data_IF_931870700647
#
_entry.id   IF_931870700647
#
_cell.length_a   1.000
_cell.length_b   1.000
_cell.length_c   1.000
_cell.angle_alpha   90.00
_cell.angle_beta   90.00
_cell.angle_gamma   90.00
#
_symmetry.space_group_name_H-M   'P 1'
#
loop_
_entity.id
_entity.type
_entity.pdbx_description
1 polymer ?
#
# COMPACT_ATOMS: atom_id res chain seq x y z
N UNK A 1 19.17 2.63 1.00
CA UNK A 1 18.09 3.55 0.50
C UNK A 1 16.93 3.14 1.30
N UNK A 2 15.72 3.69 1.54
CA UNK A 2 14.52 3.83 1.99
C UNK A 2 13.52 4.38 0.62
N UNK A 3 12.71 3.29 -0.15
CA UNK A 3 11.96 3.35 -1.20
C UNK A 3 9.89 3.36 -0.69
N UNK A 4 9.90 4.27 -0.56
CA UNK A 4 8.47 4.52 -0.08
C UNK A 4 7.14 4.67 -1.13
N UNK A 5 6.57 3.48 -1.00
CA UNK A 5 5.52 3.12 -2.58
C UNK A 5 4.17 4.00 -1.64
N UNK A 6 3.79 5.00 -2.14
CA UNK A 6 2.48 5.84 -1.97
C UNK A 6 1.45 5.71 -2.68
N UNK A 7 0.31 4.67 -2.21
CA UNK A 7 -0.77 4.86 -2.36
C UNK A 7 -2.06 5.12 -2.10
N UNK A 8 -2.63 6.90 -2.89
CA UNK A 8 -4.01 6.93 -2.27
C UNK A 8 -5.09 6.37 -2.50
N UNK A 9 -5.88 6.43 -2.02
CA UNK A 9 -6.99 5.52 -2.31
C UNK A 9 -8.50 5.86 -1.24
N UNK A 10 -9.36 6.05 -2.09
CA UNK A 10 -10.64 6.73 -2.01
C UNK A 10 -11.73 5.28 -2.13
N UNK A 11 -12.44 4.51 -0.99
CA UNK A 11 -13.44 3.78 -1.76
C UNK A 11 -13.05 2.57 -1.98
N UNK A 12 -11.81 1.60 -2.18
CA UNK A 12 -11.17 1.34 -3.34
C UNK A 12 -11.48 -0.27 -2.56
N UNK A 13 -11.61 -0.61 -1.57
CA UNK A 13 -11.60 -2.09 -1.01
C UNK A 13 -12.07 -3.02 -1.35
N UNK A 14 -12.46 -2.74 -2.95
CA UNK A 14 -12.64 -4.11 -3.80
C UNK A 14 -11.29 -4.43 -4.49
N UNK A 15 -10.00 -3.30 -4.87
CA UNK A 15 -9.46 -2.83 -6.04
C UNK A 15 -8.25 -2.91 -5.58
N UNK A 16 -7.86 -2.49 -3.97
CA UNK A 16 -6.37 -1.97 -3.31
C UNK A 16 -5.78 -3.46 -3.07
N UNK A 17 -6.56 -4.47 -3.08
CA UNK A 17 -6.00 -5.47 -2.61
C UNK A 17 -4.89 -6.43 -3.71
N UNK A 18 -5.47 -6.17 -4.82
CA UNK A 18 -5.03 -6.46 -6.13
C UNK A 18 -3.40 -5.27 -6.24
N UNK A 19 -3.74 -3.84 -6.14
CA UNK A 19 -2.59 -2.92 -6.02
C UNK A 19 -2.04 -3.11 -5.07
N UNK A 20 -1.93 -3.49 -3.49
CA UNK A 20 -0.86 -4.19 -2.92
C UNK A 20 0.19 -5.27 -3.85
N UNK A 21 -0.78 -6.35 -3.79
CA UNK A 21 0.00 -6.89 -4.50
C UNK A 21 0.54 -7.03 -5.56
N UNK A 22 0.40 -5.99 -6.89
CA UNK A 22 1.79 -5.96 -7.88
C UNK A 22 2.73 -4.84 -7.24
N UNK A 23 1.97 -3.81 -6.61
CA UNK A 23 3.43 -3.15 -5.40
C UNK A 23 4.40 -4.07 -4.44
N UNK A 24 3.47 -4.66 -4.40
CA UNK A 24 4.66 -6.07 -3.28
C UNK A 24 5.70 -6.48 -4.69
N UNK A 25 5.04 -7.13 -5.46
CA UNK A 25 5.56 -8.30 -6.44
C UNK A 25 7.06 -7.01 -7.38
N UNK A 26 6.59 -6.06 -7.73
CA UNK A 26 7.40 -4.80 -8.44
C UNK A 26 8.47 -4.41 -7.20
N UNK A 27 8.06 -4.60 -5.91
CA UNK A 27 9.11 -4.01 -4.55
C UNK A 27 10.28 -4.57 -4.80
N UNK A 28 10.03 -5.93 -5.42
CA UNK A 28 11.23 -6.95 -5.10
C UNK A 28 12.71 -6.68 -5.86
N UNK A 29 12.40 -5.88 -6.77
CA UNK A 29 13.52 -5.07 -7.52
C UNK A 29 14.59 -4.05 -6.72
N UNK A 30 14.14 -3.61 -5.47
CA UNK A 30 14.76 -2.91 -4.50
C UNK A 30 15.67 -3.69 -3.66
N UNK A 31 14.77 -5.33 -3.02
CA UNK A 31 15.82 -6.08 -2.44
C UNK A 31 16.79 -6.54 -2.95
N UNK A 32 16.83 -6.61 -4.26
CA UNK A 32 18.30 -7.13 -5.19
C UNK A 32 18.81 -5.81 -5.47
N UNK A 33 18.19 -4.68 -5.49
CA UNK A 33 19.63 -3.53 -5.08
C UNK A 33 19.78 -2.98 -3.59
N UNK A 34 19.61 -4.08 -2.74
CA UNK A 34 19.97 -3.59 -1.20
C UNK A 34 19.35 -3.03 -0.79
N UNK A 35 18.33 -2.19 -1.03
CA UNK A 35 17.24 -1.26 -0.70
C UNK A 35 16.01 -1.74 0.43
N UNK A 36 15.74 -1.09 1.46
CA UNK A 36 14.80 -0.84 1.93
C UNK A 36 13.40 -0.68 1.36
N UNK A 37 12.51 -1.57 1.20
CA UNK A 37 10.85 -0.86 0.51
C UNK A 37 10.10 -0.67 1.66
N UNK A 38 8.68 0.13 1.58
CA UNK A 38 7.52 0.07 2.44
C UNK A 38 6.40 0.84 1.65
N UNK A 39 5.71 0.29 1.61
CA UNK A 39 4.09 0.54 1.20
C UNK A 39 2.85 1.23 2.07
N UNK A 40 2.55 2.41 2.11
CA UNK A 40 1.85 3.14 2.47
C UNK A 40 0.88 3.06 1.67
N UNK A 41 -0.24 3.23 2.16
CA UNK A 41 -1.93 3.37 1.91
C UNK A 41 -2.34 4.57 2.11
N UNK A 42 -2.42 5.97 1.84
CA UNK A 42 -3.17 7.46 2.07
C UNK A 42 -4.68 7.04 1.88
N UNK A 43 -5.35 6.75 2.88
CA UNK A 43 -6.91 6.69 3.45
C UNK A 43 -7.43 7.62 2.98
N UNK A 44 -8.23 8.49 2.15
CA UNK A 44 -8.34 10.01 1.77
C UNK A 44 -10.27 9.91 2.56
N UNK A 45 -10.36 9.79 3.95
CA UNK A 45 -11.57 9.53 4.27
C UNK A 45 -12.76 8.60 3.94
N UNK A 46 -12.27 7.56 3.00
CA UNK A 46 -13.28 6.23 2.61
C UNK A 46 -13.96 6.25 3.75
N UNK A 47 -15.23 5.96 2.90
CA UNK A 47 -16.32 5.40 3.87
C UNK A 47 -16.80 3.77 3.38
N UNK A 48 -16.17 2.92 2.94
CA UNK A 48 -16.54 1.44 2.64
C UNK A 48 -15.15 1.16 3.82
N UNK A 49 -14.57 -0.13 3.43
CA UNK A 49 -13.74 -0.88 4.25
C UNK A 49 -12.27 -0.91 3.90
N UNK A 50 -12.06 0.16 3.16
CA UNK A 50 -10.60 0.43 2.29
C UNK A 50 -9.70 0.13 3.21
N UNK A 51 -9.60 1.10 4.42
CA UNK A 51 -8.43 1.26 5.55
C UNK A 51 -8.41 0.20 6.29
N UNK A 52 -9.70 -0.89 5.96
CA UNK A 52 -9.05 -2.20 7.34
C UNK A 52 -8.50 -3.40 6.31
N UNK A 53 -9.02 -2.95 4.55
CA UNK A 53 -8.32 -3.93 3.82
C UNK A 53 -7.02 -3.71 3.39
N UNK A 54 -6.29 -2.26 3.71
CA UNK A 54 -5.34 -2.18 4.21
C UNK A 54 -4.44 -2.45 5.34
N UNK A 55 -5.15 -2.27 6.24
CA UNK A 55 -4.39 -3.57 7.31
C UNK A 55 -4.31 -4.36 7.29
N UNK A 56 -5.46 -5.17 6.99
CA UNK A 56 -6.07 -6.44 6.69
C UNK A 56 -4.05 -7.14 5.91
N UNK A 57 -3.98 -6.64 5.12
CA UNK A 57 -2.72 -6.73 4.20
C UNK A 57 -1.63 -6.45 4.74
N UNK A 58 -1.73 -6.05 5.88
CA UNK A 58 0.07 -5.59 6.54
C UNK A 58 0.82 -4.57 6.22
N UNK A 59 -0.33 -3.16 4.94
CA UNK A 59 0.90 -2.25 5.17
C UNK A 59 0.26 -0.85 5.53
N UNK A 60 1.04 0.07 6.27
CA UNK A 60 1.32 1.34 6.73
C UNK A 60 -0.16 1.92 6.15
N UNK A 61 -1.05 2.29 7.03
CA UNK A 61 -2.20 3.16 6.28
C UNK A 61 -1.69 4.52 7.34
N UNK A 62 -1.86 5.78 6.18
CA UNK A 62 -2.26 6.87 6.87
C UNK A 62 -3.60 7.22 6.56
N UNK A 63 -4.13 8.15 7.02
CA UNK A 63 -5.31 8.92 7.16
C UNK A 63 -4.94 10.72 6.02
N UNK A 64 -5.64 11.11 5.36
CA UNK A 64 -5.62 12.54 4.47
C UNK A 64 -6.87 13.07 4.99
#
# INVERSE_FOLDING_TARGET
MLISIAIPAFNEAKYLPETISAARCASRVFDAAGWASEIVVCDNNSTDDTAEVARAAGVRVVFE
#
